data_IF_844186580289
#
_entry.id   IF_844186580289
#
_cell.length_a   1.000
_cell.length_b   1.000
_cell.length_c   1.000
_cell.angle_alpha   90.00
_cell.angle_beta   90.00
_cell.angle_gamma   90.00
#
_symmetry.space_group_name_H-M   'P 1'
#
loop_
_entity.id
_entity.type
_entity.pdbx_description
1 polymer ?
#
# COMPACT_ATOMS: atom_id res chain seq x y z
N UNK A 1 67.59 17.15 5.51
CA UNK A 1 66.61 15.99 6.09
C UNK A 1 65.40 16.78 7.20
N UNK A 2 64.71 17.40 6.74
CA UNK A 2 63.44 16.70 5.94
C UNK A 2 62.43 16.47 6.61
N UNK A 3 61.26 17.48 7.43
CA UNK A 3 60.23 17.77 8.05
C UNK A 3 59.24 17.53 6.87
N UNK A 4 58.32 15.90 6.83
CA UNK A 4 57.73 15.68 5.80
C UNK A 4 55.96 16.38 6.49
N UNK A 5 55.44 17.27 5.57
CA UNK A 5 54.08 17.72 6.07
C UNK A 5 52.78 16.05 5.51
N UNK A 6 52.16 15.99 6.43
CA UNK A 6 51.10 15.15 6.31
C UNK A 6 50.27 15.48 5.85
N UNK A 7 49.50 15.47 4.60
CA UNK A 7 48.29 16.21 3.92
C UNK A 7 47.21 15.34 4.57
N UNK A 8 46.56 15.86 5.00
CA UNK A 8 45.52 15.13 5.72
C UNK A 8 44.40 15.52 4.31
N UNK A 9 44.21 14.56 3.45
CA UNK A 9 43.11 15.28 2.59
C UNK A 9 41.38 13.97 3.08
N UNK A 10 40.96 15.41 3.70
CA UNK A 10 39.23 14.85 3.85
C UNK A 10 38.54 15.41 2.59
N UNK A 11 38.21 13.87 1.82
CA UNK A 11 37.17 14.26 1.47
C UNK A 11 36.16 14.10 1.75
N UNK A 12 35.72 15.18 1.89
CA UNK A 12 33.67 15.26 2.61
C UNK A 12 33.27 14.44 1.35
N UNK A 13 32.31 13.49 1.81
CA UNK A 13 31.20 12.89 1.04
C UNK A 13 29.97 14.02 1.62
N UNK A 14 30.10 14.65 0.36
CA UNK A 14 28.64 15.56 0.94
C UNK A 14 28.02 15.19 -0.87
N UNK A 15 26.73 14.67 -0.91
CA UNK A 15 26.18 14.74 -2.07
C UNK A 15 25.74 13.19 -2.69
N UNK A 16 25.20 12.89 -1.36
CA UNK A 16 24.22 11.65 -2.08
C UNK A 16 22.59 11.67 -1.25
N UNK A 17 22.25 12.62 -1.17
CA UNK A 17 20.68 12.99 -0.28
C UNK A 17 19.88 12.51 -1.35
N UNK A 18 19.63 11.79 -2.33
CA UNK A 18 18.71 11.27 -3.14
C UNK A 18 17.32 11.46 -2.39
N UNK A 19 16.36 12.12 -2.36
CA UNK A 19 15.10 12.05 -1.85
C UNK A 19 14.35 10.65 -1.20
N UNK A 20 14.42 10.10 0.04
CA UNK A 20 14.12 9.11 -0.05
C UNK A 20 12.58 8.54 -0.43
N UNK A 21 12.09 8.53 -1.88
CA UNK A 21 10.84 8.41 -2.26
C UNK A 21 10.02 6.87 -1.42
N UNK A 22 9.62 7.22 -0.34
CA UNK A 22 9.12 6.42 0.81
C UNK A 22 7.33 5.94 -0.23
N UNK A 23 7.60 4.56 -1.21
CA UNK A 23 6.67 4.37 -1.32
C UNK A 23 5.62 4.08 -0.13
N UNK A 24 4.27 4.22 0.12
CA UNK A 24 3.52 3.79 1.41
C UNK A 24 3.18 2.43 0.84
N UNK A 25 2.77 1.62 2.06
CA UNK A 25 2.38 0.86 1.85
C UNK A 25 0.85 1.17 2.88
N UNK A 26 -0.36 0.92 2.46
CA UNK A 26 -1.48 0.84 3.19
C UNK A 26 -2.24 -0.76 3.38
N UNK A 27 -2.01 -1.04 4.65
CA UNK A 27 -2.60 -2.68 4.69
C UNK A 27 -3.93 -2.46 5.68
N UNK A 28 -4.98 -3.29 5.27
CA UNK A 28 -6.38 -3.18 5.74
C UNK A 28 -6.19 -4.65 5.88
N UNK A 29 -6.44 -5.67 7.59
CA UNK A 29 -6.11 -6.22 7.86
C UNK A 29 -7.05 -6.97 9.22
N UNK A 30 -7.22 -8.33 9.18
CA UNK A 30 -8.03 -8.68 10.35
C UNK A 30 -6.92 -9.21 11.48
N UNK A 31 -5.97 -8.88 11.14
CA UNK A 31 -5.27 -9.16 12.28
C UNK A 31 -4.31 -10.68 11.87
N UNK A 32 -4.99 -11.73 11.50
CA UNK A 32 -5.29 -13.01 11.47
C UNK A 32 -4.91 -13.75 9.69
N UNK A 33 -5.93 -14.25 9.00
CA UNK A 33 -5.91 -14.56 7.69
C UNK A 33 -5.93 -13.50 6.70
N UNK A 34 -6.90 -11.96 7.09
CA UNK A 34 -7.28 -11.73 5.65
C UNK A 34 -6.49 -10.16 5.78
N UNK A 35 -5.97 -10.14 4.68
CA UNK A 35 -5.28 -8.76 4.28
C UNK A 35 -5.38 -8.13 2.68
N UNK A 36 -5.91 -6.82 2.42
CA UNK A 36 -5.68 -6.05 1.74
C UNK A 36 -4.28 -5.05 1.47
N UNK A 37 -3.57 -5.19 0.75
CA UNK A 37 -1.87 -4.47 0.88
C UNK A 37 -2.54 -3.54 -0.63
N UNK A 38 -2.17 -2.50 -0.24
CA UNK A 38 -1.82 -1.27 -1.01
C UNK A 38 -0.52 -0.58 -1.16
N UNK A 39 0.37 -0.74 -2.80
CA UNK A 39 1.05 0.23 -2.74
C UNK A 39 1.26 1.32 -3.23
N UNK A 40 0.97 2.54 -2.66
CA UNK A 40 0.28 4.38 -2.73
C UNK A 40 1.19 4.48 -3.34
N UNK A 41 1.21 5.32 -4.36
CA UNK A 41 2.07 6.65 -5.22
C UNK A 41 1.87 7.40 -4.11
N UNK A 42 3.21 8.74 -4.68
CA UNK A 42 3.75 10.39 -4.01
C UNK A 42 2.37 11.28 -3.96
N UNK A 43 1.47 11.42 -4.91
CA UNK A 43 0.88 12.53 -5.81
C UNK A 43 -0.91 12.62 -4.70
N UNK A 44 -0.94 14.40 -4.64
CA UNK A 44 -2.32 14.38 -3.36
C UNK A 44 -3.33 14.11 -4.23
N UNK A 45 -3.54 12.60 -4.86
CA UNK A 45 -4.42 11.95 -4.62
C UNK A 45 -3.90 10.13 -4.85
N UNK A 46 -4.96 9.66 -4.44
CA UNK A 46 -5.20 8.45 -4.74
C UNK A 46 -4.20 7.28 -5.78
N UNK A 47 -3.16 6.38 -5.93
CA UNK A 47 -2.79 6.56 -6.82
C UNK A 47 -2.33 5.13 -6.60
N UNK A 48 -2.95 3.94 -6.56
CA UNK A 48 -2.63 2.79 -6.43
C UNK A 48 -1.69 1.79 -7.66
N UNK A 49 -0.12 1.72 -6.94
CA UNK A 49 0.75 0.95 -8.39
C UNK A 49 0.44 -0.41 -8.05
N UNK A 50 0.43 -1.18 -7.16
CA UNK A 50 0.05 -2.42 -6.62
C UNK A 50 -1.06 -2.50 -5.60
N UNK A 51 -1.87 -3.47 -5.85
CA UNK A 51 -2.67 -4.12 -4.98
C UNK A 51 -2.79 -5.91 -4.81
N UNK A 52 -2.57 -6.04 -3.77
CA UNK A 52 -2.76 -7.68 -3.30
C UNK A 52 -3.62 -8.34 -2.20
N UNK A 53 -4.35 -8.61 -2.33
CA UNK A 53 -5.55 -9.61 -1.55
C UNK A 53 -5.10 -10.79 -1.29
N UNK A 54 -5.06 -11.44 0.32
CA UNK A 54 -4.69 -12.86 0.94
C UNK A 54 -5.79 -12.91 1.70
N UNK A 55 -6.55 -14.18 1.39
CA UNK A 55 -7.64 -14.91 2.05
C UNK A 55 -7.52 -15.98 2.50
N UNK A 56 -6.70 -16.56 3.42
CA UNK A 56 -6.29 -17.53 3.95
C UNK A 56 -5.12 -18.19 2.78
N UNK A 57 -5.25 -19.11 2.16
CA UNK A 57 -4.28 -19.69 1.03
C UNK A 57 -4.89 -19.06 -0.23
N UNK A 58 -5.56 -17.94 -0.48
CA UNK A 58 -5.88 -17.65 -1.78
C UNK A 58 -4.99 -16.42 -1.79
N UNK A 59 -4.20 -15.70 -2.70
CA UNK A 59 -3.96 -14.52 -3.14
C UNK A 59 -4.77 -13.97 -4.50
N UNK A 60 -4.91 -12.58 -4.72
CA UNK A 60 -4.97 -12.02 -5.86
C UNK A 60 -3.81 -10.93 -6.09
N UNK A 61 -3.71 -10.55 -6.91
CA UNK A 61 -2.52 -9.58 -7.60
C UNK A 61 -2.91 -8.49 -8.50
N UNK A 62 -2.81 -7.55 -8.66
CA UNK A 62 -2.96 -6.41 -9.69
C UNK A 62 -1.85 -6.66 -10.55
N UNK A 63 -0.78 -7.28 -10.30
CA UNK A 63 0.74 -7.30 -10.68
C UNK A 63 1.01 -8.48 -10.72
N UNK A 64 0.49 -9.47 -11.20
CA UNK A 64 0.59 -11.36 -11.19
C UNK A 64 2.17 -11.22 -11.34
N UNK A 65 2.85 -10.48 -12.62
CA UNK A 65 4.19 -10.80 -13.31
C UNK A 65 5.34 -10.76 -11.79
N UNK A 66 4.89 -9.76 -11.21
CA UNK A 66 6.05 -9.39 -10.24
C UNK A 66 5.55 -9.96 -8.38
N UNK A 67 4.01 -10.24 -8.42
CA UNK A 67 3.90 -10.56 -7.17
C UNK A 67 2.56 -11.56 -7.22
N UNK A 68 2.99 -12.79 -7.77
CA UNK A 68 1.93 -13.97 -8.33
C UNK A 68 0.73 -13.86 -6.83
N UNK A 69 -0.34 -14.11 -7.76
CA UNK A 69 -1.61 -14.41 -7.58
C UNK A 69 -2.49 -14.44 -8.38
N UNK A 70 -4.11 -14.78 -8.56
CA UNK A 70 -4.70 -14.58 -9.33
C UNK A 70 -4.73 -12.94 -9.99
N UNK A 71 -4.74 -13.18 -10.99
CA UNK A 71 -5.37 -11.86 -11.87
C UNK A 71 -5.94 -10.89 -10.93
N UNK A 72 -6.07 -9.87 -11.01
CA UNK A 72 -6.99 -8.89 -10.93
C UNK A 72 -6.70 -7.33 -11.22
N UNK A 73 -7.64 -6.38 -11.90
CA UNK A 73 -7.39 -4.92 -11.63
C UNK A 73 -8.24 -3.71 -10.75
N UNK A 74 -7.37 -2.67 -10.49
CA UNK A 74 -8.06 -1.48 -9.76
C UNK A 74 -9.35 -1.41 -10.89
N UNK A 75 -10.40 -1.26 -10.67
CA UNK A 75 -11.52 -0.78 -11.19
C UNK A 75 -11.78 0.61 -10.59
N UNK A 76 -12.06 0.89 -9.43
CA UNK A 76 -12.51 2.25 -9.37
C UNK A 76 -11.69 2.70 -7.65
N UNK A 77 -10.97 3.70 -7.71
CA UNK A 77 -10.40 3.73 -6.09
C UNK A 77 -10.61 5.22 -6.28
N UNK A 78 -11.27 5.82 -4.52
CA UNK A 78 -11.69 7.03 -4.04
C UNK A 78 -10.55 6.92 -2.67
N UNK A 79 -10.19 8.20 -2.40
CA UNK A 79 -9.72 8.41 -1.03
C UNK A 79 -10.02 9.82 -0.55
N UNK A 80 -11.09 10.01 0.33
CA UNK A 80 -10.69 11.27 1.14
C UNK A 80 -10.48 11.40 2.69
N UNK A 81 -10.72 12.36 3.25
CA UNK A 81 -10.27 12.63 4.70
C UNK A 81 -11.16 11.38 5.81
N UNK A 82 -12.58 11.04 5.44
CA UNK A 82 -12.95 10.43 5.82
C UNK A 82 -13.54 8.74 5.36
N UNK A 83 -12.99 8.56 4.26
CA UNK A 83 -13.39 7.37 3.11
C UNK A 83 -11.78 6.51 2.78
N UNK A 84 -12.00 5.67 2.42
CA UNK A 84 -11.37 5.07 1.68
C UNK A 84 -12.40 4.00 0.61
N UNK A 85 -12.26 4.35 -0.78
CA UNK A 85 -13.60 3.01 -1.38
C UNK A 85 -12.73 2.51 -2.39
N UNK A 86 -12.81 1.49 -2.76
CA UNK A 86 -12.10 0.71 -3.74
C UNK A 86 -12.75 -0.62 -4.43
N UNK A 87 -12.94 -0.72 -5.49
CA UNK A 87 -13.58 -1.76 -6.18
C UNK A 87 -12.48 -2.56 -7.17
N UNK A 88 -12.41 -3.62 -7.24
CA UNK A 88 -11.47 -4.53 -7.77
C UNK A 88 -12.30 -5.43 -8.98
N UNK A 89 -11.52 -5.46 -10.20
CA UNK A 89 -12.33 -6.39 -10.59
C UNK A 89 -11.91 -7.58 -11.39
N UNK A 90 -12.24 -8.49 -12.39
CA UNK A 90 -11.72 -9.93 -13.10
C UNK A 90 -10.75 -8.60 -13.78
N UNK A 91 -9.64 -9.24 -14.23
CA UNK A 91 -8.90 -8.85 -15.36
C UNK A 91 -9.33 -8.33 -16.58
N UNK A 92 -10.77 -8.99 -17.20
CA UNK A 92 -11.52 -9.07 -18.40
C UNK A 92 -12.49 -7.66 -17.88
N UNK A 93 -12.61 -7.04 -16.67
CA UNK A 93 -13.02 -6.26 -16.28
C UNK A 93 -14.54 -6.31 -16.40
N UNK A 94 -15.18 -7.68 -16.31
CA UNK A 94 -16.39 -7.99 -16.81
C UNK A 94 -17.48 -8.00 -15.50
N UNK A 95 -16.83 -7.69 -14.02
CA UNK A 95 -17.41 -7.78 -12.77
C UNK A 95 -16.65 -7.42 -11.84
N UNK A 96 -17.27 -6.81 -10.95
CA UNK A 96 -16.63 -6.15 -9.53
C UNK A 96 -16.42 -7.60 -8.54
N UNK A 97 -15.36 -7.91 -8.92
CA UNK A 97 -14.92 -9.16 -7.55
C UNK A 97 -14.63 -9.18 -6.08
N UNK A 98 -14.17 -7.76 -6.12
CA UNK A 98 -13.75 -7.36 -4.37
C UNK A 98 -14.20 -6.16 -4.11
N UNK A 99 -14.12 -5.24 -2.99
CA UNK A 99 -14.57 -4.31 -2.27
C UNK A 99 -14.09 -4.29 -1.09
N UNK A 100 -13.30 -3.08 -1.35
CA UNK A 100 -12.56 -2.51 0.22
C UNK A 100 -13.85 -0.69 0.45
N UNK A 101 -13.95 -1.30 1.98
CA UNK A 101 -15.12 0.00 2.43
C UNK A 101 -14.58 0.69 3.71
N UNK A 102 -13.69 1.39 3.45
CA UNK A 102 -13.30 1.85 5.25
C UNK A 102 -13.84 3.14 5.44
N UNK A 103 -14.30 3.63 6.77
CA UNK A 103 -14.26 4.26 7.57
C UNK A 103 -13.15 5.36 8.11
N UNK A 104 -12.54 6.88 7.78
CA UNK A 104 -11.70 6.89 8.77
C UNK A 104 -12.53 7.87 9.85
N UNK A 105 -11.78 8.42 11.12
CA UNK A 105 -11.83 8.90 12.01
C UNK A 105 -10.76 9.80 12.52
N UNK A 106 -10.02 11.09 12.21
CA UNK A 106 -9.35 11.82 13.57
C UNK A 106 -9.86 12.39 14.63
N UNK A 107 -9.60 12.37 15.69
CA UNK A 107 -9.74 12.95 17.07
C UNK A 107 -8.24 13.35 17.37
N UNK A 108 -7.81 14.67 17.86
CA UNK A 108 -6.62 15.02 17.63
C UNK A 108 -5.06 14.58 17.29
N UNK A 109 -4.89 14.11 17.90
CA UNK A 109 -3.51 13.36 17.08
C UNK A 109 -3.85 12.12 16.46
N UNK A 110 -5.12 11.28 17.24
CA UNK A 110 -5.38 10.29 17.10
C UNK A 110 -6.53 9.79 15.52
N UNK A 111 -5.58 8.76 14.81
CA UNK A 111 -6.39 8.23 13.59
C UNK A 111 -6.60 7.14 13.72
N UNK A 112 -8.21 7.00 13.52
CA UNK A 112 -8.55 5.37 13.39
C UNK A 112 -9.19 5.02 11.84
N UNK A 113 -8.71 3.96 11.21
CA UNK A 113 -9.36 3.66 9.74
C UNK A 113 -9.81 2.11 9.85
N UNK A 114 -10.89 1.86 9.83
CA UNK A 114 -11.41 0.13 9.89
C UNK A 114 -12.78 0.59 8.91
N UNK A 115 -12.98 -0.97 8.58
CA UNK A 115 -14.00 -1.29 7.34
C UNK A 115 -14.36 -2.74 7.55
N UNK A 116 -14.92 -2.72 5.49
CA UNK A 116 -15.35 -4.21 5.40
C UNK A 116 -14.39 -4.12 4.26
N UNK A 117 -13.74 -5.65 3.91
CA UNK A 117 -12.41 -6.26 2.60
C UNK A 117 -14.48 -7.11 2.49
N UNK A 118 -14.77 -7.26 0.88
CA UNK A 118 -15.64 -8.41 0.49
C UNK A 118 -14.91 -8.71 -1.00
N UNK A 119 -14.57 -10.12 -0.73
CA UNK A 119 -14.68 -10.88 -2.16
C UNK A 119 -15.28 -11.50 -2.38
N UNK A 120 -16.16 -11.39 -3.78
CA UNK A 120 -17.41 -11.90 -4.29
C UNK A 120 -16.90 -14.08 -4.04
N UNK A 121 -17.70 -14.29 -3.84
CA UNK A 121 -17.59 -15.52 -3.87
C UNK A 121 -16.90 -16.87 -2.58
N UNK A 122 -15.88 -15.81 -1.89
CA UNK A 122 -14.91 -16.20 -0.82
C UNK A 122 -15.95 -15.69 0.47
N UNK A 123 -15.96 -14.37 0.74
CA UNK A 123 -16.63 -14.02 1.41
C UNK A 123 -16.64 -12.43 2.18
N UNK A 124 -16.62 -11.68 3.45
CA UNK A 124 -16.15 -10.43 3.76
C UNK A 124 -16.15 -10.39 5.23
N UNK A 125 -15.43 -9.47 5.92
CA UNK A 125 -14.58 -9.31 6.58
C UNK A 125 -14.45 -7.85 6.81
N UNK A 126 -14.47 -7.98 8.66
CA UNK A 126 -14.08 -6.75 8.96
C UNK A 126 -12.47 -6.47 9.30
N UNK A 127 -12.43 -5.21 8.88
CA UNK A 127 -10.70 -4.58 8.65
C UNK A 127 -10.00 -3.66 9.39
N UNK A 128 -9.22 -3.43 10.07
CA UNK A 128 -8.49 -2.45 10.43
C UNK A 128 -7.13 -2.07 9.57
N UNK A 129 -7.33 -0.78 9.45
CA UNK A 129 -6.17 -0.20 8.37
C UNK A 129 -4.88 0.79 8.74
N UNK A 130 -3.99 0.43 8.61
CA UNK A 130 -3.00 1.08 8.82
C UNK A 130 -1.91 1.30 7.77
N UNK A 131 -1.28 2.46 7.75
CA UNK A 131 -0.13 2.74 6.60
C UNK A 131 1.13 2.16 7.34
N UNK A 132 1.98 1.42 6.48
CA UNK A 132 3.16 0.52 7.08
C UNK A 132 4.36 1.83 6.83
N UNK A 133 5.13 1.62 7.69
CA UNK A 133 6.16 2.60 8.19
C UNK A 133 7.30 2.01 6.83
#
# INVERSE_FOLDING_TARGET
MERTLAAICLVAPALLSAPAYATGELTCGNGKDVSIDLLVGHVDVLSISRLVVRVGDKTWSSTPDSFPGQPILIGQAFEDDKHLLLDITDEAVNEVVGRLRVVKLQEGESRVSAGVLGMKGVGAWAVECSEGE
#
